data_IF_780649976321
#
_entry.id   IF_780649976321
#
_cell.length_a   1.000
_cell.length_b   1.000
_cell.length_c   1.000
_cell.angle_alpha   90.00
_cell.angle_beta   90.00
_cell.angle_gamma   90.00
#
_symmetry.space_group_name_H-M   'P 1'
#
loop_
_entity.id
_entity.type
_entity.pdbx_description
1 polymer ?
#
# COMPACT_ATOMS: atom_id res chain seq x y z
N UNK A 1 -19.95 5.95 33.24
CA UNK A 1 -19.04 4.74 33.14
C UNK A 1 -18.12 4.62 32.09
N UNK A 2 -16.69 5.12 31.80
CA UNK A 2 -15.54 5.08 31.10
C UNK A 2 -15.48 3.50 31.03
N UNK A 3 -15.89 2.39 30.30
CA UNK A 3 -15.62 1.31 29.88
C UNK A 3 -14.25 1.62 29.78
N UNK A 4 -12.99 1.65 30.24
CA UNK A 4 -11.54 1.15 30.16
C UNK A 4 -10.95 0.16 29.93
N UNK A 5 -11.77 0.26 28.14
CA UNK A 5 -11.07 -0.32 26.95
C UNK A 5 -9.60 -1.17 27.71
N UNK A 6 -9.56 -2.17 28.60
CA UNK A 6 -8.50 -2.27 29.10
C UNK A 6 -8.06 -3.74 27.85
N UNK A 7 -7.04 -3.65 27.35
CA UNK A 7 -6.47 -4.65 25.86
C UNK A 7 -6.22 -5.59 26.79
N UNK A 8 -6.31 -6.57 26.19
CA UNK A 8 -6.44 -8.27 26.40
C UNK A 8 -4.80 -8.58 27.09
N UNK A 9 -4.67 -9.03 28.07
CA UNK A 9 -3.30 -9.19 28.54
C UNK A 9 -2.95 -10.14 27.56
N UNK A 10 -3.20 -10.88 26.76
CA UNK A 10 -2.56 -11.77 25.61
C UNK A 10 -1.68 -11.17 24.72
N UNK A 11 -3.09 -9.48 24.24
CA UNK A 11 -2.16 -8.51 22.95
C UNK A 11 -0.95 -7.74 23.98
N UNK A 12 -1.19 -7.32 24.99
CA UNK A 12 -0.37 -6.89 25.74
C UNK A 12 1.06 -6.96 26.07
N UNK A 13 1.24 -8.35 26.09
CA UNK A 13 2.30 -9.31 26.44
C UNK A 13 2.81 -9.74 24.55
N UNK A 14 2.03 -10.06 23.96
CA UNK A 14 2.84 -9.51 22.18
C UNK A 14 3.54 -8.31 22.04
N UNK A 15 2.36 -6.71 21.94
CA UNK A 15 3.35 -5.56 22.17
C UNK A 15 4.51 -5.49 22.82
N UNK A 16 4.51 -6.28 23.75
CA UNK A 16 5.76 -5.78 24.59
C UNK A 16 7.07 -7.00 24.21
N UNK A 17 6.64 -7.70 23.45
CA UNK A 17 7.52 -8.41 22.83
C UNK A 17 8.29 -7.82 21.92
N UNK A 18 7.22 -7.16 21.07
CA UNK A 18 7.55 -6.91 19.72
C UNK A 18 8.49 -5.15 20.42
N UNK A 19 8.42 -4.66 21.10
CA UNK A 19 8.98 -3.55 21.66
C UNK A 19 10.63 -4.03 22.00
N UNK A 20 10.61 -5.59 22.88
CA UNK A 20 12.03 -6.05 23.17
C UNK A 20 12.35 -5.98 21.99
N UNK A 21 12.02 -6.73 21.16
CA UNK A 21 12.81 -7.39 19.74
C UNK A 21 13.69 -5.62 18.83
N UNK A 22 12.63 -4.89 19.10
CA UNK A 22 12.95 -3.27 18.16
C UNK A 22 14.46 -3.39 19.16
N UNK A 23 14.43 -3.11 20.44
CA UNK A 23 15.26 -2.77 21.61
C UNK A 23 16.10 -3.46 21.28
N UNK A 24 16.40 -4.73 21.27
CA UNK A 24 17.18 -5.90 20.45
C UNK A 24 17.91 -5.78 19.43
N UNK A 25 17.16 -5.10 18.30
CA UNK A 25 17.81 -4.23 17.09
C UNK A 25 18.71 -2.82 17.27
N UNK A 26 18.61 -2.16 18.63
CA UNK A 26 19.25 -1.29 19.18
C UNK A 26 18.36 -0.33 18.69
N UNK A 27 17.11 -0.06 18.97
CA UNK A 27 16.20 0.68 18.99
C UNK A 27 15.81 1.00 20.23
N UNK A 28 15.86 3.03 20.47
CA UNK A 28 15.21 3.63 22.06
C UNK A 28 14.13 2.69 22.34
N UNK A 29 13.87 2.24 23.96
CA UNK A 29 12.29 1.60 23.87
C UNK A 29 11.46 2.62 23.98
N UNK A 30 11.58 4.03 24.50
CA UNK A 30 10.28 4.53 23.75
C UNK A 30 9.91 4.32 22.01
N UNK A 31 10.99 5.16 21.65
CA UNK A 31 10.60 4.92 20.23
C UNK A 31 9.80 3.49 19.86
N UNK A 32 10.30 2.56 20.05
CA UNK A 32 9.65 1.29 20.18
C UNK A 32 8.65 1.37 20.33
N UNK A 33 8.16 1.38 21.62
CA UNK A 33 7.05 1.24 22.23
C UNK A 33 5.93 2.16 21.38
N UNK A 34 6.26 3.61 20.75
CA UNK A 34 5.32 4.15 20.05
C UNK A 34 4.78 3.58 18.39
N UNK A 35 6.09 3.23 17.93
CA UNK A 35 6.16 2.46 16.50
C UNK A 35 5.15 1.25 16.72
N UNK A 36 5.23 0.59 17.49
CA UNK A 36 4.53 -0.66 17.95
C UNK A 36 2.89 -0.22 18.07
N UNK A 37 2.91 0.84 19.08
CA UNK A 37 1.59 1.22 19.39
C UNK A 37 1.09 1.68 18.27
N UNK A 38 1.80 2.23 17.52
CA UNK A 38 0.71 3.19 15.67
C UNK A 38 0.55 1.76 14.68
N UNK A 39 1.44 0.84 14.79
CA UNK A 39 0.71 -0.14 14.02
C UNK A 39 0.03 -1.15 14.39
N UNK A 40 -0.06 -1.18 15.99
CA UNK A 40 -1.54 -1.84 16.39
C UNK A 40 -2.74 -0.87 16.20
N UNK A 41 -2.61 0.27 16.04
CA UNK A 41 -3.67 1.25 15.92
C UNK A 41 -4.48 1.09 14.49
N UNK A 42 -2.78 1.09 13.28
CA UNK A 42 -3.48 1.00 11.71
C UNK A 42 -4.09 -0.44 11.91
N UNK A 43 -3.41 -1.69 12.67
CA UNK A 43 -4.52 -2.91 12.32
C UNK A 43 -6.12 -3.03 12.75
N UNK A 44 -6.11 -2.06 14.08
CA UNK A 44 -7.54 -2.30 14.60
C UNK A 44 -8.44 -0.99 13.30
N UNK A 45 -7.81 0.04 12.73
CA UNK A 45 -8.54 0.50 11.54
C UNK A 45 -8.97 -0.20 10.76
N UNK A 46 -8.32 -0.78 10.21
CA UNK A 46 -8.60 -2.22 8.87
C UNK A 46 -9.41 -3.12 9.47
N UNK A 47 -9.64 -3.33 10.77
CA UNK A 47 -10.76 -4.21 11.39
C UNK A 47 -11.96 -3.48 11.47
N UNK A 48 -12.18 -2.26 11.68
CA UNK A 48 -12.69 -1.05 12.45
C UNK A 48 -13.87 -0.40 11.16
N UNK A 49 -12.97 -0.54 9.57
CA UNK A 49 -13.28 -0.50 8.33
C UNK A 49 -14.28 -1.60 8.21
N UNK A 50 -15.82 -1.22 7.88
CA UNK A 50 -17.05 -1.81 7.35
C UNK A 50 -15.99 -2.36 6.26
N UNK A 51 -15.97 -3.30 5.65
CA UNK A 51 -15.91 -3.48 4.02
C UNK A 51 -17.13 -3.15 3.24
N UNK A 52 -16.81 -2.00 3.03
CA UNK A 52 -17.77 -1.62 1.43
C UNK A 52 -17.08 -2.76 0.62
N UNK A 53 -17.80 -3.84 0.62
CA UNK A 53 -17.52 -5.01 -0.37
C UNK A 53 -17.12 -3.87 -2.16
N UNK A 54 -16.19 -3.69 -2.18
CA UNK A 54 -15.57 -3.28 -4.01
C UNK A 54 -14.56 -4.30 -3.75
N UNK A 55 -15.12 -5.54 -3.53
CA UNK A 55 -14.26 -6.42 -4.20
C UNK A 55 -14.36 -6.07 -5.90
N UNK A 56 -13.89 -5.97 -6.97
CA UNK A 56 -14.15 -5.93 -8.44
C UNK A 56 -14.49 -7.74 -8.48
N UNK A 57 -15.72 -7.20 -8.92
CA UNK A 57 -16.51 -9.17 -9.13
C UNK A 57 -15.57 -8.91 -10.35
N UNK A 58 -15.66 -10.90 -9.64
CA UNK A 58 -14.98 -11.53 -11.17
C UNK A 58 -15.58 -10.88 -12.11
N UNK A 59 -14.70 -10.86 -13.37
CA UNK A 59 -15.44 -10.15 -14.82
C UNK A 59 -16.23 -11.44 -15.07
N UNK A 60 -17.18 -11.90 -15.51
CA UNK A 60 -18.62 -12.62 -15.87
C UNK A 60 -17.56 -13.19 -17.64
N UNK A 61 -17.39 -14.54 -17.98
CA UNK A 61 -16.78 -14.39 -19.01
C UNK A 61 -17.91 -14.21 -20.16
N UNK A 62 -17.30 -12.91 -21.07
CA UNK A 62 -17.63 -12.69 -22.31
C UNK A 62 -18.10 -13.84 -23.22
N UNK A 63 -19.15 -14.37 -24.00
CA UNK A 63 -19.19 -14.96 -24.89
C UNK A 63 -18.16 -15.20 -25.73
N UNK A 64 -17.42 -15.75 -26.26
CA UNK A 64 -16.17 -15.88 -27.08
C UNK A 64 -16.71 -14.99 -28.36
N UNK A 65 -15.30 -14.41 -29.00
CA UNK A 65 -15.84 -14.16 -30.34
C UNK A 65 -15.07 -14.79 -31.36
N UNK A 66 -15.25 -15.05 -32.86
CA UNK A 66 -15.12 -16.00 -33.59
C UNK A 66 -13.73 -16.24 -33.64
N UNK A 67 -13.57 -17.76 -34.05
CA UNK A 67 -12.08 -18.38 -34.94
C UNK A 67 -11.32 -17.12 -35.79
N UNK A 68 -10.53 -16.45 -35.77
CA UNK A 68 -9.85 -16.03 -36.27
C UNK A 68 -8.48 -16.66 -36.18
N UNK A 69 -7.82 -17.57 -37.83
CA UNK A 69 -6.59 -17.51 -37.56
C UNK A 69 -5.45 -16.86 -36.99
N UNK A 70 -4.94 -16.94 -35.70
CA UNK A 70 -3.35 -16.43 -35.55
C UNK A 70 -2.45 -16.67 -36.39
N UNK A 71 -1.43 -15.69 -36.90
CA UNK A 71 -0.73 -15.92 -37.66
C UNK A 71 0.62 -16.77 -36.83
N UNK A 72 1.48 -17.61 -37.04
CA UNK A 72 2.71 -18.79 -36.12
C UNK A 72 3.80 -16.97 -35.40
N UNK A 73 3.71 -17.40 -34.52
CA UNK A 73 4.97 -16.42 -34.01
C UNK A 73 6.20 -16.91 -34.34
N UNK A 74 7.64 -16.16 -33.69
CA UNK A 74 8.71 -16.53 -34.34
C UNK A 74 9.19 -17.36 -33.75
N UNK A 75 10.51 -17.48 -33.49
CA UNK A 75 11.16 -18.53 -32.44
C UNK A 75 11.49 -17.57 -31.38
N UNK A 76 11.38 -18.31 -30.51
CA UNK A 76 12.15 -18.09 -28.86
C UNK A 76 13.38 -17.46 -28.75
N UNK A 77 13.22 -16.01 -28.43
CA UNK A 77 14.44 -15.54 -28.28
C UNK A 77 14.79 -15.97 -27.12
N UNK A 78 16.20 -15.89 -26.35
CA UNK A 78 16.19 -16.62 -25.21
C UNK A 78 15.75 -15.41 -23.75
N UNK A 79 15.40 -15.82 -22.81
CA UNK A 79 14.99 -14.85 -21.91
C UNK A 79 15.90 -14.07 -21.22
N UNK A 80 15.47 -12.70 -21.15
CA UNK A 80 16.25 -11.36 -21.04
C UNK A 80 16.65 -11.54 -19.86
N UNK A 81 18.01 -11.18 -18.96
CA UNK A 81 18.25 -11.54 -17.58
C UNK A 81 17.11 -10.74 -16.69
N UNK A 82 16.89 -11.11 -15.90
CA UNK A 82 16.39 -10.05 -14.60
C UNK A 82 17.13 -8.83 -14.29
N UNK A 83 16.19 -7.75 -15.04
CA UNK A 83 16.77 -6.32 -14.45
C UNK A 83 17.32 -5.88 -13.39
N UNK A 84 18.27 -5.76 -12.82
CA UNK A 84 18.25 -5.62 -11.43
C UNK A 84 18.04 -4.25 -11.25
N UNK A 85 17.15 -5.24 -10.16
CA UNK A 85 15.89 -3.93 -9.40
C UNK A 85 16.63 -2.87 -8.91
N UNK A 86 16.62 -2.11 -9.44
CA UNK A 86 17.69 -0.55 -8.83
C UNK A 86 16.63 0.01 -7.51
N UNK A 87 17.42 -0.32 -6.83
CA UNK A 87 16.22 0.19 -5.64
C UNK A 87 16.59 1.40 -5.32
N UNK A 88 15.55 2.52 -4.91
CA UNK A 88 15.32 3.78 -5.07
C UNK A 88 16.45 4.41 -4.72
N UNK A 89 17.05 5.69 -5.63
CA UNK A 89 17.84 6.46 -4.65
C UNK A 89 17.48 7.84 -5.14
N UNK A 90 17.91 8.54 -4.01
CA UNK A 90 17.47 10.07 -3.50
C UNK A 90 17.37 10.85 -4.55
N UNK A 91 18.75 10.44 -5.57
CA UNK A 91 19.29 11.04 -7.00
C UNK A 91 18.72 11.08 -7.65
N UNK A 92 17.49 10.23 -7.99
CA UNK A 92 16.09 9.59 -8.95
C UNK A 92 15.14 10.63 -8.61
N UNK A 93 15.30 11.08 -7.37
CA UNK A 93 13.92 11.63 -7.09
C UNK A 93 13.45 12.84 -8.19
N UNK A 94 12.20 12.96 -8.60
CA UNK A 94 12.10 14.06 -9.29
C UNK A 94 11.81 15.32 -8.81
N UNK A 95 13.07 16.28 -8.93
CA UNK A 95 13.20 17.84 -8.42
C UNK A 95 11.56 18.87 -8.12
N UNK A 96 11.24 18.19 -7.07
CA UNK A 96 10.21 19.54 -6.90
C UNK A 96 10.00 20.83 -7.10
N UNK A 97 10.07 21.06 -8.95
CA UNK A 97 10.69 22.29 -9.10
C UNK A 97 8.82 23.31 -9.11
N UNK A 98 8.95 23.97 -9.24
CA UNK A 98 7.48 25.15 -9.33
C UNK A 98 6.90 24.78 -10.10
N UNK A 99 7.52 24.69 -11.54
CA UNK A 99 6.82 24.19 -12.70
C UNK A 99 6.00 23.02 -12.22
N UNK A 100 6.84 22.18 -12.12
CA UNK A 100 6.19 20.69 -12.06
C UNK A 100 5.10 20.49 -10.83
N UNK A 101 5.59 20.99 -9.65
CA UNK A 101 4.04 21.24 -8.74
C UNK A 101 2.69 21.74 -9.10
N UNK A 102 3.28 22.66 -9.93
CA UNK A 102 1.55 23.64 -10.58
C UNK A 102 1.46 22.46 -11.83
N UNK A 103 2.25 21.93 -12.50
CA UNK A 103 1.40 20.21 -13.02
C UNK A 103 0.14 19.52 -12.63
N UNK A 104 1.46 19.00 -11.20
CA UNK A 104 0.55 18.09 -10.21
C UNK A 104 -0.55 19.00 -10.19
N UNK A 105 -0.89 19.91 -9.54
CA UNK A 105 -1.77 20.76 -8.64
C UNK A 105 -3.37 20.65 -9.90
N UNK A 106 -2.59 20.73 -10.93
CA UNK A 106 -4.14 21.12 -11.81
C UNK A 106 -4.35 19.52 -12.76
N UNK A 107 -3.56 18.22 -12.17
CA UNK A 107 -4.03 17.15 -12.16
C UNK A 107 -4.69 16.75 -10.60
N UNK A 108 -4.22 17.04 -9.90
CA UNK A 108 -4.70 16.71 -8.94
C UNK A 108 -6.26 17.37 -9.06
N UNK A 109 -6.77 18.46 -9.58
CA UNK A 109 -7.82 19.38 -9.18
C UNK A 109 -8.60 18.77 -10.26
N UNK A 110 -7.82 18.12 -11.47
CA UNK A 110 -9.11 16.98 -12.95
C UNK A 110 -9.16 16.05 -11.80
N UNK A 111 -8.48 15.23 -11.10
CA UNK A 111 -8.59 13.91 -10.23
C UNK A 111 -9.72 14.03 -9.28
N UNK A 112 -9.54 15.38 -8.43
CA UNK A 112 -10.52 15.78 -7.48
C UNK A 112 -12.03 15.77 -8.10
N UNK A 113 -12.14 16.64 -9.41
CA UNK A 113 -13.53 16.56 -10.16
C UNK A 113 -14.05 15.51 -10.90
N UNK A 114 -12.98 14.43 -11.46
CA UNK A 114 -13.30 13.23 -11.42
C UNK A 114 -14.30 12.16 -9.73
N UNK A 115 -13.44 12.53 -8.74
CA UNK A 115 -13.69 11.67 -8.13
C UNK A 115 -15.11 12.29 -6.94
N UNK A 116 -15.54 13.07 -7.54
CA UNK A 116 -16.65 13.88 -7.33
C UNK A 116 -16.13 14.91 -5.93
N UNK A 117 -14.81 14.88 -5.37
CA UNK A 117 -14.88 15.59 -3.97
C UNK A 117 -14.81 17.14 -4.20
N UNK A 118 -15.87 17.97 -4.91
CA UNK A 118 -16.06 19.07 -4.68
C UNK A 118 -16.89 19.03 -3.35
N UNK A 119 -16.57 20.09 -2.54
CA UNK A 119 -16.92 20.36 -1.49
C UNK A 119 -18.58 20.86 -1.76
#
# INVERSE_FOLDING_TARGET
MTQDSELDDTTKARLAEEVERLVGMGMDRKKARRIVWDDYLDELAVYATPVVATAPEPPQPEPSPPDTPVPEPPPDKPPSPPSRKRFWRAADEVAMTPEWLQKNRAELAKVKRLVGLRK
#
